data_IF_012990129794
#
_entry.id   IF_012990129794
#
_cell.length_a   1.000
_cell.length_b   1.000
_cell.length_c   1.000
_cell.angle_alpha   90.00
_cell.angle_beta   90.00
_cell.angle_gamma   90.00
#
_symmetry.space_group_name_H-M   'P 1'
#
loop_
_entity.id
_entity.type
_entity.pdbx_description
1 polymer ?
#
# COMPACT_ATOMS: atom_id res chain seq x y z
N UNK A 1 -22.03 -33.21 5.59
CA UNK A 1 -20.90 -32.20 4.63
C UNK A 1 -20.82 -32.17 3.70
N UNK A 2 -21.54 -32.81 2.39
CA UNK A 2 -21.98 -32.80 0.84
C UNK A 2 -22.87 -32.06 0.96
N UNK A 3 -24.33 -32.13 1.79
CA UNK A 3 -25.44 -31.83 1.95
C UNK A 3 -25.08 -30.37 2.28
N UNK A 4 -24.55 -29.65 3.02
CA UNK A 4 -24.49 -28.00 4.06
C UNK A 4 -23.51 -27.91 2.68
N UNK A 5 -22.36 -28.22 2.29
CA UNK A 5 -22.00 -27.53 0.94
C UNK A 5 -22.61 -26.98 -0.15
N UNK A 6 -23.57 -28.27 -0.78
CA UNK A 6 -24.74 -27.79 -1.51
C UNK A 6 -25.78 -26.75 -1.05
N UNK A 7 -26.17 -26.71 0.30
CA UNK A 7 -27.20 -25.71 0.80
C UNK A 7 -26.31 -24.12 0.68
N UNK A 8 -25.17 -23.58 1.18
CA UNK A 8 -24.30 -23.27 0.93
C UNK A 8 -24.21 -22.78 -0.45
N UNK A 9 -23.97 -23.37 -1.41
CA UNK A 9 -23.79 -22.94 -2.80
C UNK A 9 -25.06 -22.24 -3.19
N UNK A 10 -26.13 -23.19 -3.14
CA UNK A 10 -27.22 -22.81 -3.34
C UNK A 10 -28.05 -21.16 -2.71
N UNK A 11 -27.61 -20.90 -1.61
CA UNK A 11 -27.89 -19.96 -0.71
C UNK A 11 -27.00 -18.90 -1.63
N UNK A 12 -25.76 -18.84 -1.64
CA UNK A 12 -24.86 -18.25 -2.58
C UNK A 12 -25.53 -17.60 -3.87
N UNK A 13 -25.67 -18.83 -4.79
CA UNK A 13 -26.33 -18.47 -5.91
C UNK A 13 -27.60 -17.67 -5.90
N UNK A 14 -28.56 -18.06 -4.60
CA UNK A 14 -29.77 -17.10 -4.97
C UNK A 14 -29.69 -15.84 -4.44
N UNK A 15 -28.35 -15.04 -3.74
CA UNK A 15 -28.03 -13.85 -3.32
C UNK A 15 -27.51 -13.13 -4.57
N UNK A 16 -26.96 -14.31 -5.50
CA UNK A 16 -26.02 -13.88 -6.40
C UNK A 16 -27.38 -13.00 -7.42
N UNK A 17 -27.82 -14.15 -7.81
CA UNK A 17 -28.84 -14.02 -8.65
C UNK A 17 -30.01 -12.38 -8.19
N UNK A 18 -30.36 -12.18 -7.20
CA UNK A 18 -31.06 -11.22 -6.29
C UNK A 18 -30.34 -10.63 -6.54
N UNK A 19 -29.10 -10.17 -6.47
CA UNK A 19 -28.30 -8.90 -6.66
C UNK A 19 -28.01 -8.34 -7.99
N UNK A 20 -27.81 -9.22 -9.04
CA UNK A 20 -27.99 -9.18 -10.17
C UNK A 20 -29.22 -8.85 -10.91
N UNK A 21 -30.77 -9.09 -10.18
CA UNK A 21 -31.79 -8.24 -11.00
C UNK A 21 -31.94 -7.21 -10.56
N UNK A 22 -31.78 -6.72 -9.11
CA UNK A 22 -32.13 -5.98 -8.12
C UNK A 22 -31.31 -4.16 -8.82
N UNK A 23 -30.05 -4.85 -9.08
CA UNK A 23 -28.99 -3.96 -9.19
C UNK A 23 -29.17 -3.11 -10.69
N UNK A 24 -29.66 -1.92 -11.31
CA UNK A 24 -30.05 -1.20 -12.38
C UNK A 24 -28.67 -0.16 -12.38
N UNK A 25 -28.76 0.73 -13.62
CA UNK A 25 -27.68 1.39 -13.54
C UNK A 25 -28.13 2.89 -14.80
N UNK A 26 -28.01 4.39 -14.54
CA UNK A 26 -28.52 4.74 -15.73
C UNK A 26 -27.32 5.95 -15.69
N UNK A 27 -26.46 5.80 -17.33
CA UNK A 27 -25.45 6.60 -16.99
C UNK A 27 -25.97 7.97 -17.88
N UNK A 28 -25.72 9.00 -17.84
CA UNK A 28 -25.89 10.58 -18.04
C UNK A 28 -24.93 11.14 -18.60
N UNK A 29 -25.23 12.01 -19.40
CA UNK A 29 -24.19 13.27 -19.55
C UNK A 29 -23.21 14.34 -18.50
N UNK A 30 -24.57 14.04 -17.45
CA UNK A 30 -23.85 14.69 -16.09
C UNK A 30 -24.08 13.79 -14.98
N UNK A 31 -24.03 12.88 -14.57
CA UNK A 31 -24.02 11.93 -13.79
C UNK A 31 -24.62 10.32 -13.75
N UNK A 32 -23.75 9.50 -13.15
CA UNK A 32 -24.40 8.08 -12.77
C UNK A 32 -24.87 8.15 -12.14
N UNK A 33 -25.77 7.28 -12.22
CA UNK A 33 -27.25 7.12 -11.25
C UNK A 33 -27.43 5.71 -11.25
N UNK A 34 -26.95 4.74 -10.02
CA UNK A 34 -26.76 3.52 -9.81
C UNK A 34 -28.34 2.71 -8.55
N UNK A 35 -28.63 2.13 -8.93
CA UNK A 35 -30.60 1.98 -8.18
C UNK A 35 -29.98 0.23 -7.78
N UNK A 36 -29.64 -0.06 -6.71
CA UNK A 36 -29.75 -1.33 -5.85
C UNK A 36 -30.71 -1.51 -4.64
N UNK A 37 -30.65 -2.79 -4.54
CA UNK A 37 -31.87 -3.04 -3.09
C UNK A 37 -32.92 -3.81 -3.66
N UNK A 38 -33.50 -4.62 -3.18
CA UNK A 38 -34.85 -5.62 -3.04
C UNK A 38 -36.06 -5.18 -2.66
N UNK A 39 -35.78 -4.90 -1.14
CA UNK A 39 -36.49 -4.09 -0.37
C UNK A 39 -36.63 -2.74 -0.53
N UNK A 40 -36.05 -2.06 -0.50
CA UNK A 40 -35.71 -0.77 -0.43
C UNK A 40 -34.65 -0.60 -1.39
N UNK A 41 -35.00 0.21 -2.37
CA UNK A 41 -34.33 0.92 -3.02
C UNK A 41 -33.57 2.04 -2.56
N UNK A 42 -32.33 1.54 -2.85
CA UNK A 42 -31.29 2.72 -2.76
C UNK A 42 -30.66 3.46 -3.88
N UNK A 43 -30.69 4.77 -4.47
CA UNK A 43 -30.02 5.46 -5.09
C UNK A 43 -28.73 6.04 -4.98
N UNK A 44 -27.87 5.90 -5.67
CA UNK A 44 -26.20 6.59 -5.43
C UNK A 44 -26.09 7.51 -6.70
N UNK A 45 -26.16 8.69 -6.59
CA UNK A 45 -26.22 9.96 -7.97
C UNK A 45 -24.61 10.31 -7.92
N UNK A 46 -24.02 10.10 -8.56
CA UNK A 46 -22.36 10.38 -8.99
C UNK A 46 -21.90 10.87 -10.23
N UNK A 47 -21.91 12.53 -9.82
CA UNK A 47 -21.65 13.42 -10.77
C UNK A 47 -20.45 13.00 -11.31
N UNK A 48 -19.56 13.30 -12.26
CA UNK A 48 -18.41 13.09 -13.08
C UNK A 48 -17.13 13.50 -12.70
N UNK A 49 -17.50 15.10 -12.00
CA UNK A 49 -16.41 15.85 -11.10
C UNK A 49 -16.20 15.09 -10.06
N UNK A 50 -16.45 14.24 -9.09
CA UNK A 50 -15.82 13.80 -7.83
C UNK A 50 -15.79 12.37 -8.15
N UNK A 51 -15.55 12.13 -9.67
CA UNK A 51 -15.05 10.44 -9.88
C UNK A 51 -13.39 10.76 -9.32
N UNK A 52 -12.94 10.06 -8.80
CA UNK A 52 -11.57 10.58 -8.71
C UNK A 52 -10.47 8.92 -9.06
N UNK A 53 -11.00 7.92 -9.45
CA UNK A 53 -10.74 7.35 -10.19
C UNK A 53 -11.63 5.78 -10.91
N UNK A 54 -11.27 5.21 -11.92
CA UNK A 54 -12.09 4.42 -12.55
C UNK A 54 -11.06 3.14 -12.42
N UNK A 55 -11.81 2.07 -12.18
CA UNK A 55 -10.97 0.79 -11.79
C UNK A 55 -12.22 -0.41 -12.57
N UNK A 56 -11.41 -0.81 -14.07
CA UNK A 56 -11.58 -2.00 -14.61
C UNK A 56 -11.30 -2.91 -14.18
N UNK A 57 -12.21 -4.39 -13.66
CA UNK A 57 -11.38 -5.17 -13.90
C UNK A 57 -12.32 -6.12 -14.18
N UNK A 58 -11.41 -7.67 -15.27
CA UNK A 58 -11.65 -8.74 -15.48
C UNK A 58 -11.03 -9.64 -15.46
N UNK A 59 -11.97 -10.76 -14.72
CA UNK A 59 -11.83 -11.99 -14.87
C UNK A 59 -11.52 -12.88 -15.95
N UNK A 60 -10.36 -13.56 -16.01
CA UNK A 60 -10.36 -14.96 -17.41
C UNK A 60 -11.58 -14.88 -18.08
N UNK A 61 -12.42 -15.77 -17.11
CA UNK A 61 -13.80 -16.08 -17.85
C UNK A 61 -14.52 -15.09 -17.95
N UNK A 62 -14.03 -13.84 -18.26
CA UNK A 62 -15.63 -12.66 -18.67
C UNK A 62 -14.86 -12.13 -19.77
N UNK A 63 -13.58 -12.20 -20.59
CA UNK A 63 -12.74 -11.77 -21.71
C UNK A 63 -13.40 -12.62 -22.66
N UNK A 64 -13.56 -14.17 -22.66
CA UNK A 64 -15.03 -14.00 -24.39
C UNK A 64 -16.16 -13.43 -24.28
N UNK A 65 -16.37 -12.90 -23.75
CA UNK A 65 -17.92 -12.47 -23.88
C UNK A 65 -17.21 -10.71 -23.64
N UNK A 66 -16.64 -10.47 -23.50
CA UNK A 66 -16.25 -8.56 -23.47
C UNK A 66 -16.76 -8.13 -22.14
N UNK A 67 -17.58 -8.68 -21.16
CA UNK A 67 -17.74 -8.31 -19.72
C UNK A 67 -16.79 -8.13 -19.19
N UNK A 68 -16.67 -6.74 -18.13
CA UNK A 68 -15.82 -5.96 -17.33
C UNK A 68 -16.56 -5.49 -15.94
N UNK A 69 -15.85 -5.62 -14.60
CA UNK A 69 -16.74 -4.92 -13.65
C UNK A 69 -15.96 -3.21 -13.40
N UNK A 70 -16.85 -2.61 -13.37
CA UNK A 70 -16.13 -1.07 -13.20
C UNK A 70 -16.80 -0.35 -11.91
N UNK A 71 -15.30 -0.60 -11.04
CA UNK A 71 -15.53 0.07 -9.84
C UNK A 71 -15.03 1.94 -10.14
N UNK A 72 -16.05 2.83 -9.54
CA UNK A 72 -16.21 3.99 -9.66
C UNK A 72 -16.07 4.73 -8.11
N UNK A 73 -14.56 5.26 -7.71
CA UNK A 73 -14.22 6.05 -6.33
C UNK A 73 -14.55 7.52 -6.51
N UNK A 74 -15.03 7.86 -5.31
CA UNK A 74 -15.02 8.81 -5.64
C UNK A 74 -14.59 10.18 -3.95
N UNK A 75 -14.48 11.24 -4.27
CA UNK A 75 -13.81 11.85 -3.09
C UNK A 75 -14.76 11.99 -1.96
N UNK A 76 -13.84 11.55 -0.62
CA UNK A 76 -15.39 12.18 0.51
C UNK A 76 -16.42 11.29 0.92
N UNK A 77 -16.71 10.32 0.48
CA UNK A 77 -17.86 9.71 0.49
C UNK A 77 -17.34 8.08 2.12
N UNK A 78 -18.52 8.02 2.75
CA UNK A 78 -18.32 7.55 4.35
C UNK A 78 -17.99 6.02 3.47
N UNK A 79 -17.68 5.51 4.30
CA UNK A 79 -16.61 3.80 4.30
C UNK A 79 -18.16 3.23 3.26
N UNK A 80 -19.22 3.02 3.58
CA UNK A 80 -20.34 2.57 2.55
C UNK A 80 -20.45 3.40 1.06
N UNK A 81 -20.95 4.37 1.60
CA UNK A 81 -21.98 5.36 0.52
C UNK A 81 -21.19 5.51 -0.98
N UNK A 82 -19.61 5.76 -0.63
CA UNK A 82 -19.49 6.55 -2.23
C UNK A 82 -18.81 5.63 -3.51
N UNK A 83 -19.06 4.52 -3.57
CA UNK A 83 -18.90 3.76 -3.89
C UNK A 83 -19.77 2.81 -5.12
N UNK A 84 -19.22 3.66 -6.90
CA UNK A 84 -20.62 2.64 -7.70
C UNK A 84 -19.50 1.63 -8.33
N UNK A 85 -20.51 0.47 -8.02
CA UNK A 85 -19.67 -0.87 -8.57
C UNK A 85 -21.18 -0.89 -9.68
N UNK A 86 -20.55 -1.26 -10.59
CA UNK A 86 -20.71 -1.99 -11.79
C UNK A 86 -20.54 -3.40 -11.89
N UNK A 87 -20.92 -4.50 -11.51
CA UNK A 87 -20.38 -5.52 -11.46
C UNK A 87 -20.07 -6.40 -12.84
N UNK A 88 -20.99 -6.05 -13.42
CA UNK A 88 -21.39 -7.07 -14.74
C UNK A 88 -21.52 -6.08 -16.39
N UNK A 89 -20.44 -5.52 -16.94
CA UNK A 89 -21.09 -4.22 -18.12
C UNK A 89 -20.53 -4.84 -19.40
N UNK A 90 -20.99 -4.22 -20.54
CA UNK A 90 -20.06 -4.76 -21.77
C UNK A 90 -19.05 -3.55 -21.50
N UNK A 91 -17.94 -3.72 -22.27
CA UNK A 91 -16.59 -2.67 -22.57
C UNK A 91 -17.24 -1.59 -23.31
N UNK A 92 -18.25 -1.66 -24.15
CA UNK A 92 -19.02 -0.06 -24.28
C UNK A 92 -19.27 0.59 -23.79
N UNK A 93 -20.08 0.55 -22.49
CA UNK A 93 -20.01 0.92 -21.31
C UNK A 93 -19.35 1.52 -20.67
N UNK A 94 -17.59 1.55 -20.80
CA UNK A 94 -16.91 1.98 -20.16
C UNK A 94 -16.26 3.08 -20.87
N UNK A 95 -16.48 3.34 -22.16
CA UNK A 95 -15.94 3.78 -22.97
C UNK A 95 -17.29 5.35 -23.24
N UNK A 96 -18.66 4.82 -23.44
CA UNK A 96 -19.23 5.79 -23.26
C UNK A 96 -19.17 6.49 -21.34
N UNK A 97 -18.87 6.10 -20.70
CA UNK A 97 -18.76 6.36 -19.20
C UNK A 97 -17.85 7.36 -19.50
N UNK A 98 -16.52 6.99 -20.18
CA UNK A 98 -15.25 7.92 -20.22
C UNK A 98 -15.23 9.08 -21.18
N UNK A 99 -16.39 8.88 -22.12
CA UNK A 99 -16.65 9.86 -23.78
C UNK A 99 -17.42 11.19 -22.66
N UNK A 100 -18.39 10.71 -22.14
CA UNK A 100 -19.27 11.67 -21.11
C UNK A 100 -18.08 12.61 -19.93
N UNK A 101 -17.48 11.85 -19.40
CA UNK A 101 -16.30 12.49 -18.44
C UNK A 101 -15.03 13.24 -18.44
N UNK A 102 -14.85 12.86 -19.78
CA UNK A 102 -14.22 13.89 -20.88
C UNK A 102 -14.46 15.23 -21.73
N UNK A 103 -15.70 14.90 -22.04
CA UNK A 103 -16.61 15.92 -22.87
C UNK A 103 -16.57 15.73 -23.98
N UNK A 104 -16.00 15.01 -24.58
CA UNK A 104 -15.26 14.58 -25.73
C UNK A 104 -16.37 13.57 -26.56
N UNK A 105 -16.46 14.06 -28.09
CA UNK A 105 -17.01 13.50 -29.07
C UNK A 105 -16.77 11.66 -28.81
N UNK A 106 -17.63 10.66 -29.38
CA UNK A 106 -17.37 9.37 -28.94
C UNK A 106 -16.93 9.01 -30.45
N UNK A 107 -16.11 9.92 -31.22
CA UNK A 107 -15.55 9.71 -32.80
C UNK A 107 -14.28 9.16 -31.96
N UNK A 108 -13.99 7.55 -32.44
CA UNK A 108 -12.87 6.72 -32.27
C UNK A 108 -11.64 7.27 -31.76
N UNK A 109 -11.72 7.09 -30.08
CA UNK A 109 -10.50 6.87 -29.94
C UNK A 109 -9.91 5.52 -29.94
N UNK A 110 -9.24 5.48 -31.69
CA UNK A 110 -8.19 5.05 -31.46
C UNK A 110 -7.34 5.51 -30.48
N UNK A 111 -6.39 4.80 -29.88
CA UNK A 111 -5.71 4.68 -28.85
C UNK A 111 -4.95 6.12 -29.03
N UNK A 112 -5.22 7.00 -28.52
CA UNK A 112 -4.39 8.17 -28.02
C UNK A 112 -2.95 7.69 -28.07
N UNK A 113 -2.11 7.47 -29.05
CA UNK A 113 -0.67 6.83 -28.65
C UNK A 113 -0.25 6.93 -26.75
N UNK A 114 0.10 6.16 -26.48
CA UNK A 114 0.72 6.63 -25.05
C UNK A 114 1.94 6.94 -25.19
N UNK A 115 2.26 8.42 -24.47
CA UNK A 115 3.28 9.31 -24.83
C UNK A 115 3.91 9.04 -24.05
N UNK A 116 4.29 8.11 -23.21
CA UNK A 116 5.24 7.22 -22.83
C UNK A 116 4.56 6.15 -21.70
N UNK A 117 5.37 4.78 -22.29
CA UNK A 117 4.67 3.90 -21.50
C UNK A 117 6.17 3.14 -20.86
N UNK A 118 5.95 2.85 -19.80
CA UNK A 118 6.96 1.86 -18.63
C UNK A 118 6.40 -0.03 -19.07
N UNK A 119 6.77 -0.67 -19.08
CA UNK A 119 6.83 -2.11 -19.00
C UNK A 119 7.47 -2.82 -18.13
N UNK A 120 7.21 -3.60 -17.08
CA UNK A 120 7.87 -4.31 -16.26
C UNK A 120 7.84 -5.87 -16.67
N UNK A 121 9.57 -6.21 -16.85
CA UNK A 121 9.45 -7.76 -17.31
C UNK A 121 9.26 -8.81 -16.44
N UNK A 122 9.04 -10.13 -16.55
CA UNK A 122 8.68 -11.12 -15.54
C UNK A 122 9.79 -11.12 -14.87
N UNK A 123 11.45 -11.31 -15.01
CA UNK A 123 12.21 -11.25 -14.44
C UNK A 123 12.03 -10.30 -13.04
N UNK A 124 11.53 -9.04 -13.03
CA UNK A 124 11.40 -7.72 -12.37
C UNK A 124 10.73 -8.09 -11.64
N UNK A 125 9.46 -8.40 -11.78
CA UNK A 125 8.16 -9.56 -10.86
C UNK A 125 8.27 -10.79 -9.84
N UNK A 126 9.42 -11.57 -10.39
CA UNK A 126 10.21 -12.29 -9.56
C UNK A 126 10.75 -11.95 -8.61
N UNK A 127 11.38 -11.15 -8.63
CA UNK A 127 12.23 -10.34 -7.91
C UNK A 127 11.77 -9.64 -6.85
N UNK A 128 10.91 -8.66 -7.58
CA UNK A 128 9.81 -7.99 -6.48
C UNK A 128 9.26 -9.37 -5.53
N UNK A 129 8.80 -10.62 -6.11
CA UNK A 129 8.21 -11.49 -4.96
C UNK A 129 9.70 -11.72 -4.10
N UNK A 130 10.28 -12.30 -4.38
CA UNK A 130 11.71 -12.29 -3.63
C UNK A 130 11.94 -11.79 -2.66
N UNK A 131 11.82 -10.31 -2.95
CA UNK A 131 12.36 -9.23 -1.90
C UNK A 131 11.35 -8.82 -1.25
N UNK A 132 10.24 -9.16 -1.51
CA UNK A 132 8.79 -8.91 -0.45
C UNK A 132 9.33 -9.31 1.10
N UNK A 133 9.78 -8.46 1.98
CA UNK A 133 9.52 -8.73 3.46
C UNK A 133 8.12 -8.95 3.74
N UNK A 134 6.98 -8.50 3.18
CA UNK A 134 5.84 -9.77 3.69
C UNK A 134 5.15 -10.45 4.00
N UNK A 135 5.99 -11.54 3.51
CA UNK A 135 6.14 -13.06 3.49
C UNK A 135 6.44 -13.13 5.20
N UNK A 136 7.10 -12.56 5.58
CA UNK A 136 7.66 -12.50 7.03
C UNK A 136 6.47 -12.34 8.02
N UNK A 137 5.32 -11.16 7.81
CA UNK A 137 4.16 -10.53 8.40
C UNK A 137 3.48 -12.08 8.11
N UNK A 138 3.08 -12.42 7.06
CA UNK A 138 2.29 -13.58 6.61
C UNK A 138 2.80 -14.95 7.23
N UNK A 139 3.55 -14.88 7.83
CA UNK A 139 4.27 -16.69 8.51
C UNK A 139 3.97 -16.12 10.12
N UNK A 140 4.18 -14.99 10.44
CA UNK A 140 4.22 -14.18 12.08
C UNK A 140 2.10 -14.50 12.11
N UNK A 141 1.22 -13.76 11.36
CA UNK A 141 -0.11 -14.25 11.21
C UNK A 141 -0.38 -15.88 11.16
N UNK A 142 0.12 -16.73 10.46
CA UNK A 142 -0.25 -17.75 9.94
C UNK A 142 0.46 -18.56 11.67
N UNK A 143 1.45 -18.18 12.20
CA UNK A 143 1.50 -18.73 13.93
C UNK A 143 0.81 -18.26 14.34
N UNK A 144 0.73 -16.89 14.73
CA UNK A 144 -0.80 -16.51 15.81
C UNK A 144 -2.37 -17.26 14.99
N UNK A 145 -2.74 -17.61 14.35
CA UNK A 145 -3.68 -18.45 13.92
C UNK A 145 -3.55 -19.77 13.79
N UNK A 146 -2.53 -20.27 13.94
CA UNK A 146 -2.57 -21.28 13.35
C UNK A 146 -2.64 -22.47 14.73
N UNK A 147 -2.25 -21.61 15.98
CA UNK A 147 -3.03 -22.66 17.26
C UNK A 147 -4.19 -22.44 17.37
N UNK A 148 -5.05 -21.71 16.80
CA UNK A 148 -6.64 -21.69 17.11
C UNK A 148 -6.98 -22.82 16.38
N UNK A 149 -6.83 -23.06 14.81
CA UNK A 149 -7.06 -23.39 13.93
C UNK A 149 -6.87 -25.10 14.13
N UNK A 150 -5.83 -25.61 14.83
CA UNK A 150 -5.12 -26.92 14.72
C UNK A 150 -5.90 -27.22 16.65
N UNK A 151 -6.33 -28.22 16.30
CA UNK A 151 -6.84 -29.16 17.65
C UNK A 151 -5.72 -29.88 18.81
N UNK A 152 -6.23 -29.14 19.91
CA UNK A 152 -5.13 -29.20 21.29
C UNK A 152 -4.57 -30.91 20.70
N UNK A 153 -5.20 -31.90 20.38
CA UNK A 153 -4.83 -33.51 20.23
C UNK A 153 -3.58 -33.08 19.28
N UNK A 154 -3.39 -32.75 18.38
CA UNK A 154 -2.81 -32.18 17.23
C UNK A 154 -1.76 -31.37 17.71
N UNK A 155 -1.68 -30.53 18.58
CA UNK A 155 -0.69 -29.54 18.96
C UNK A 155 0.15 -30.72 20.29
N UNK A 156 -0.14 -31.39 20.70
CA UNK A 156 0.37 -32.34 22.21
C UNK A 156 0.79 -33.15 21.66
N UNK A 157 0.14 -34.00 20.05
CA UNK A 157 0.92 -35.00 19.51
C UNK A 157 2.27 -34.31 19.10
N UNK A 158 2.28 -33.19 18.62
CA UNK A 158 3.03 -33.06 17.79
C UNK A 158 4.33 -32.17 18.42
N UNK A 159 4.20 -31.98 19.57
CA UNK A 159 4.83 -31.44 20.49
C UNK A 159 5.46 -32.42 20.62
N UNK A 160 4.80 -33.30 21.32
CA UNK A 160 5.25 -34.31 21.74
C UNK A 160 6.43 -35.41 21.13
N UNK A 161 6.26 -35.30 19.57
CA UNK A 161 6.66 -35.84 18.17
C UNK A 161 8.23 -35.23 17.94
N UNK A 162 7.92 -33.83 18.27
CA UNK A 162 8.85 -32.62 18.32
C UNK A 162 9.96 -33.19 19.36
N UNK A 163 9.79 -33.70 20.55
CA UNK A 163 10.81 -33.58 21.32
C UNK A 163 11.76 -34.45 21.11
N UNK A 164 10.84 -35.71 20.72
CA UNK A 164 11.23 -36.66 20.21
C UNK A 164 12.33 -36.63 19.47
N UNK A 165 11.40 -36.21 17.97
CA UNK A 165 12.64 -35.85 16.71
C UNK A 165 13.69 -35.09 17.56
N UNK A 166 13.96 -33.70 18.38
CA UNK A 166 14.89 -33.08 18.68
C UNK A 166 15.81 -33.49 19.62
N UNK A 167 15.66 -34.19 19.91
CA UNK A 167 16.69 -35.39 20.75
C UNK A 167 17.13 -35.94 19.44
N UNK A 168 16.35 -36.61 18.38
CA UNK A 168 16.88 -37.56 17.84
C UNK A 168 17.72 -37.42 16.42
N UNK A 169 17.31 -35.97 16.35
CA UNK A 169 17.68 -35.38 14.61
C UNK A 169 17.08 -33.55 14.29
N UNK A 170 17.73 -32.75 15.32
CA UNK A 170 17.27 -31.53 15.10
C UNK A 170 17.80 -31.13 13.75
N UNK A 171 18.06 -31.63 12.55
CA UNK A 171 18.53 -31.61 11.27
C UNK A 171 16.98 -31.77 10.81
N UNK A 172 16.45 -32.48 11.02
CA UNK A 172 15.29 -32.80 10.80
C UNK A 172 14.38 -31.80 10.76
N UNK A 173 13.84 -31.32 11.94
CA UNK A 173 13.34 -30.23 12.40
C UNK A 173 13.65 -29.01 11.41
N UNK A 174 15.41 -28.72 11.17
CA UNK A 174 15.08 -27.71 10.41
C UNK A 174 14.88 -27.57 9.20
N UNK A 175 15.61 -28.90 8.45
CA UNK A 175 14.48 -29.31 7.01
C UNK A 175 13.39 -29.41 7.07
N UNK A 176 12.29 -29.90 8.04
CA UNK A 176 10.68 -29.45 8.03
C UNK A 176 10.15 -27.78 7.95
N UNK A 177 11.16 -26.86 8.95
CA UNK A 177 11.01 -25.45 8.99
C UNK A 177 10.84 -24.85 7.46
N UNK A 178 12.91 -25.67 6.85
CA UNK A 178 12.98 -24.59 5.92
C UNK A 178 12.24 -25.32 4.56
N UNK A 179 11.54 -26.38 4.48
CA UNK A 179 10.42 -26.78 3.55
C UNK A 179 8.99 -26.23 3.67
N UNK A 180 9.03 -25.91 4.80
CA UNK A 180 7.52 -24.66 5.11
C UNK A 180 7.58 -23.47 4.83
N UNK A 181 8.74 -22.92 5.23
CA UNK A 181 9.67 -21.25 4.43
C UNK A 181 9.30 -21.64 2.94
N UNK A 182 9.86 -22.84 2.19
CA UNK A 182 10.26 -22.75 0.73
C UNK A 182 9.02 -22.86 0.09
N UNK A 183 7.89 -23.43 0.66
CA UNK A 183 6.41 -23.50 0.29
C UNK A 183 5.62 -21.95 0.18
N UNK A 184 5.48 -21.30 1.41
CA UNK A 184 5.18 -20.04 1.92
C UNK A 184 5.86 -18.45 0.95
N UNK A 185 7.36 -19.29 0.43
CA UNK A 185 7.97 -18.29 -0.26
C UNK A 185 7.23 -18.77 -1.68
N UNK A 186 7.46 -20.07 -2.15
CA UNK A 186 6.77 -20.50 -3.30
C UNK A 186 5.20 -19.92 -3.82
N UNK A 187 4.09 -19.70 -2.69
CA UNK A 187 2.88 -19.43 -2.87
C UNK A 187 3.11 -18.06 -2.81
N UNK A 188 3.86 -17.33 -2.21
CA UNK A 188 3.91 -15.89 -2.01
C UNK A 188 4.35 -15.19 -3.49
N UNK A 189 5.16 -15.74 -3.99
CA UNK A 189 5.81 -15.77 -5.65
C UNK A 189 5.03 -15.63 -6.45
N UNK A 190 4.03 -16.88 -6.75
CA UNK A 190 2.82 -17.42 -7.29
C UNK A 190 2.04 -16.11 -7.44
N UNK A 191 1.44 -15.63 -5.83
CA UNK A 191 0.53 -14.94 -6.21
C UNK A 191 1.22 -13.35 -6.17
N UNK A 192 2.25 -13.21 -6.18
CA UNK A 192 3.18 -11.66 -6.99
C UNK A 192 3.21 -11.73 -8.27
N UNK A 193 3.08 -12.80 -9.23
CA UNK A 193 3.22 -13.17 -10.34
C UNK A 193 1.83 -13.44 -10.62
N UNK A 194 1.12 -13.87 -10.44
CA UNK A 194 -0.21 -13.42 -11.14
C UNK A 194 -1.02 -12.01 -10.78
N UNK A 195 -0.83 -11.80 -9.70
CA UNK A 195 -1.30 -9.95 -9.38
C UNK A 195 -0.53 -8.96 -10.50
N UNK A 196 1.13 -9.19 -11.01
CA UNK A 196 1.84 -8.13 -11.12
C UNK A 196 1.59 -8.34 -13.38
N UNK A 197 1.43 -10.00 -13.29
CA UNK A 197 1.84 -10.57 -14.43
C UNK A 197 1.46 -9.21 -15.67
N UNK A 198 2.23 -9.36 -16.97
CA UNK A 198 2.14 -8.28 -18.02
C UNK A 198 1.94 -6.62 -17.37
N UNK A 199 2.99 -6.38 -16.01
CA UNK A 199 2.38 -4.63 -15.65
C UNK A 199 2.94 -3.84 -16.65
N UNK A 200 1.81 -2.99 -16.54
CA UNK A 200 1.77 -1.77 -17.54
C UNK A 200 2.10 -0.37 -17.31
N UNK A 201 2.24 0.23 -17.42
CA UNK A 201 2.22 1.55 -16.86
C UNK A 201 1.91 2.72 -18.08
N UNK A 202 1.13 3.23 -18.56
CA UNK A 202 1.28 4.37 -19.59
C UNK A 202 0.19 5.55 -19.26
N UNK A 203 0.96 6.61 -19.91
CA UNK A 203 0.64 7.88 -19.63
C UNK A 203 -0.35 8.33 -21.23
N UNK A 204 -1.30 8.99 -20.63
CA UNK A 204 -2.36 9.61 -21.94
C UNK A 204 -2.65 10.92 -21.67
N UNK A 205 -2.04 11.91 -22.19
CA UNK A 205 -2.09 13.24 -21.53
C UNK A 205 -2.37 13.42 -20.45
N UNK A 206 -3.30 13.69 -19.71
CA UNK A 206 -3.50 14.02 -18.20
C UNK A 206 -3.90 12.45 -17.56
N UNK A 207 -3.85 11.66 -17.90
CA UNK A 207 -3.89 10.52 -17.02
C UNK A 207 -3.12 9.18 -16.97
N UNK A 208 -2.50 8.73 -16.30
CA UNK A 208 -1.85 7.53 -15.64
C UNK A 208 -2.89 6.52 -15.86
N UNK A 209 -2.80 5.50 -16.90
CA UNK A 209 -3.38 4.48 -16.76
C UNK A 209 -2.02 3.41 -16.41
N UNK A 210 -3.15 2.31 -15.64
CA UNK A 210 -1.64 1.25 -14.67
C UNK A 210 -3.30 -0.14 -15.09
N UNK A 211 -1.74 -0.90 -15.79
CA UNK A 211 -2.57 -2.59 -15.97
C UNK A 211 -1.48 -3.26 -15.26
N UNK A 212 -2.38 -4.80 -14.61
CA UNK A 212 -2.23 -5.35 -14.47
C UNK A 212 -3.08 -6.93 -14.25
N UNK A 213 -2.17 -8.10 -13.98
CA UNK A 213 -2.90 -9.17 -13.96
C UNK A 213 -3.50 -10.29 -14.77
N UNK A 214 -2.76 -11.28 -14.48
CA UNK A 214 -3.03 -12.94 -15.21
C UNK A 214 -4.42 -13.20 -15.21
N UNK A 215 -4.90 -13.23 -13.62
CA UNK A 215 -6.05 -14.54 -13.74
C UNK A 215 -7.54 -13.27 -13.62
N UNK A 216 -7.11 -12.18 -13.29
CA UNK A 216 -7.51 -11.11 -12.95
C UNK A 216 -7.44 -9.97 -13.60
N UNK A 217 -7.48 -9.40 -14.96
CA UNK A 217 -6.59 -7.91 -15.57
C UNK A 217 -7.45 -6.80 -14.84
N UNK A 218 -6.93 -6.00 -14.22
CA UNK A 218 -7.14 -4.67 -13.56
C UNK A 218 -6.22 -3.66 -14.35
N UNK A 219 -7.03 -2.75 -14.92
CA UNK A 219 -7.01 -1.74 -15.16
C UNK A 219 -7.07 -0.18 -14.40
N UNK A 220 -6.80 0.77 -14.29
CA UNK A 220 -6.93 1.70 -12.88
C UNK A 220 -6.44 3.12 -13.92
N UNK A 221 -7.56 3.95 -14.16
CA UNK A 221 -7.32 5.09 -14.42
C UNK A 221 -7.23 6.01 -14.11
N UNK A 222 -5.84 7.13 -13.40
CA UNK A 222 -5.98 8.25 -12.27
C UNK A 222 -5.88 8.98 -13.34
N UNK A 223 -6.37 10.43 -12.83
CA UNK A 223 -6.20 11.38 -13.18
C UNK A 223 -4.69 12.00 -12.65
N UNK A 224 -3.98 12.88 -12.96
CA UNK A 224 -2.30 13.21 -12.73
C UNK A 224 -3.09 14.15 -11.29
N UNK A 225 -4.06 15.52 -11.56
CA UNK A 225 -4.17 16.39 -10.97
C UNK A 225 -4.86 15.77 -9.44
N UNK A 226 -5.44 14.65 -9.52
CA UNK A 226 -6.11 13.30 -8.31
C UNK A 226 -4.73 13.30 -7.20
N UNK A 227 -3.66 13.30 -8.23
CA UNK A 227 -2.20 12.70 -7.02
C UNK A 227 -2.05 13.24 -5.54
N UNK A 228 -2.20 13.02 -4.95
CA UNK A 228 -1.56 13.69 -3.58
C UNK A 228 -0.27 13.65 -2.85
N UNK A 229 0.37 12.23 -3.61
CA UNK A 229 1.59 12.61 -2.98
C UNK A 229 2.36 11.07 -4.24
N UNK A 230 3.52 11.35 -4.33
CA UNK A 230 4.37 10.19 -4.66
C UNK A 230 5.47 9.59 -3.54
N UNK A 231 5.08 8.34 -3.16
CA UNK A 231 5.62 7.32 -2.57
C UNK A 231 7.27 6.23 -2.58
N UNK A 232 8.10 6.79 -2.81
CA UNK A 232 9.08 5.74 -3.11
C UNK A 232 9.95 4.65 -1.58
N UNK A 233 9.11 3.26 -1.86
CA UNK A 233 10.13 2.52 -0.61
C UNK A 233 10.68 1.84 -0.84
N UNK A 234 12.10 1.66 -0.41
CA UNK A 234 13.03 1.07 0.10
C UNK A 234 13.37 -0.34 0.84
N UNK A 235 12.77 -1.36 0.82
CA UNK A 235 13.35 -2.34 2.13
C UNK A 235 14.37 -2.66 1.97
N UNK A 236 15.11 -3.34 3.05
CA UNK A 236 16.87 -3.65 3.03
C UNK A 236 16.86 -4.15 2.01
N UNK A 237 16.47 -5.52 1.47
CA UNK A 237 16.90 -6.14 0.12
C UNK A 237 17.28 -5.50 -0.71
N UNK A 238 15.93 -4.86 -1.26
CA UNK A 238 15.81 -4.04 -2.14
C UNK A 238 16.82 -3.05 -2.60
N UNK A 239 17.37 -2.19 -1.09
CA UNK A 239 18.56 -1.02 -0.79
C UNK A 239 19.84 -1.93 -0.97
N UNK A 240 19.93 -2.84 -1.25
CA UNK A 240 21.11 -3.89 -1.23
C UNK A 240 21.54 -4.44 -2.70
N UNK A 241 20.07 -4.52 -3.72
CA UNK A 241 19.80 -4.93 -4.84
C UNK A 241 19.93 -3.34 -5.67
N UNK A 242 20.06 -1.73 -5.34
CA UNK A 242 19.59 -0.90 -5.70
C UNK A 242 18.26 -0.81 -6.55
N UNK A 243 16.94 -1.10 -5.76
CA UNK A 243 15.85 -1.70 -6.16
C UNK A 243 15.04 -0.66 -5.50
N UNK A 244 13.92 -0.01 -5.98
CA UNK A 244 13.04 0.24 -5.45
C UNK A 244 11.63 0.36 -5.81
N UNK A 245 10.40 0.89 -4.85
CA UNK A 245 8.98 1.26 -5.50
C UNK A 245 8.49 1.90 -5.09
N UNK A 246 7.63 2.34 -6.47
CA UNK A 246 6.99 4.08 -6.59
C UNK A 246 5.43 2.93 -6.13
N UNK A 247 4.69 4.06 -5.52
CA UNK A 247 3.85 4.29 -5.16
C UNK A 247 2.72 5.65 -5.16
N UNK A 248 1.44 6.19 -5.64
CA UNK A 248 1.13 6.80 -5.59
C UNK A 248 0.05 6.84 -4.19
N UNK A 249 -0.33 8.30 -3.72
CA UNK A 249 -1.18 8.30 -3.03
C UNK A 249 -2.46 9.24 -3.53
N UNK A 250 -3.47 8.72 -3.29
CA UNK A 250 -4.93 9.55 -3.78
C UNK A 250 -5.82 10.18 -3.16
N UNK A 251 -6.43 10.60 -2.96
CA UNK A 251 -7.79 11.49 -1.67
C UNK A 251 -8.55 10.52 -1.69
N UNK A 252 -9.28 9.49 -2.58
CA UNK A 252 -10.28 8.75 -2.58
C UNK A 252 -9.48 7.36 -3.50
N UNK A 253 -10.28 6.58 -3.32
CA UNK A 253 -10.15 5.22 -4.12
C UNK A 253 -9.27 4.03 -3.82
N UNK A 254 -8.89 3.78 -2.26
CA UNK A 254 -8.00 2.78 -1.49
C UNK A 254 -9.54 1.59 -1.52
N UNK A 255 -9.30 0.56 -2.10
CA UNK A 255 -10.22 -0.59 -2.02
C UNK A 255 -10.17 -0.81 -0.79
N UNK A 256 -11.17 -0.94 -0.06
CA UNK A 256 -11.69 -1.85 0.94
C UNK A 256 -12.55 -3.39 0.90
N UNK A 257 -12.23 -3.81 -0.28
CA UNK A 257 -13.14 -5.15 -0.60
C UNK A 257 -12.05 -5.87 -0.09
N UNK A 258 -12.30 -6.22 0.90
CA UNK A 258 -11.39 -7.19 1.33
C UNK A 258 -11.35 -6.83 2.92
N UNK A 259 -11.47 -8.42 4.05
CA UNK A 259 -11.50 -8.13 5.58
C UNK A 259 -10.50 -7.45 6.00
N UNK A 260 -9.21 -7.28 4.82
CA UNK A 260 -8.13 -6.48 5.66
C UNK A 260 -8.71 -4.67 5.78
N UNK A 261 -8.13 -4.03 6.89
CA UNK A 261 -8.06 -2.81 6.89
C UNK A 261 -6.76 -2.25 6.25
N UNK A 262 -5.92 -2.70 5.82
CA UNK A 262 -4.86 -2.50 5.10
C UNK A 262 -5.38 -1.58 3.85
N UNK A 263 -4.62 -0.19 3.40
CA UNK A 263 -4.81 0.05 2.34
C UNK A 263 -4.50 -0.79 1.12
N UNK A 264 -5.07 -0.77 0.03
CA UNK A 264 -4.62 -1.34 -1.07
C UNK A 264 -3.79 -0.09 -1.58
N UNK A 265 -2.38 -0.25 -1.72
CA UNK A 265 -1.41 0.38 -2.41
C UNK A 265 -1.63 0.29 -3.74
N UNK A 266 -1.19 1.54 -4.60
CA UNK A 266 -1.23 1.86 -6.09
C UNK A 266 0.34 2.12 -6.47
N UNK A 267 0.73 0.91 -6.91
CA UNK A 267 1.75 0.90 -7.36
C UNK A 267 2.13 1.46 -8.50
N UNK A 268 3.05 2.36 -8.97
CA UNK A 268 3.49 3.00 -10.29
C UNK A 268 4.08 1.91 -10.49
N UNK A 269 5.32 1.45 -10.24
CA UNK A 269 6.43 1.14 -10.27
C UNK A 269 6.74 -0.24 -9.29
N UNK A 270 6.29 -1.60 -9.23
CA UNK A 270 6.19 -2.34 -8.04
C UNK A 270 7.34 -3.00 -7.75
N UNK A 271 8.46 -2.72 -8.92
CA UNK A 271 9.75 -2.31 -8.67
C UNK A 271 10.33 -2.52 -10.24
N UNK A 272 11.83 -0.78 -9.38
CA UNK A 272 12.56 -0.36 -10.79
C UNK A 272 13.92 -0.02 -10.37
N UNK A 273 15.13 -0.12 -11.12
CA UNK A 273 16.32 0.31 -10.21
C UNK A 273 16.63 1.86 -10.37
N UNK A 274 17.20 2.47 -8.94
CA UNK A 274 17.39 3.43 -8.53
C UNK A 274 17.47 3.97 -9.84
N UNK A 275 18.87 3.97 -10.60
CA UNK A 275 19.33 4.87 -11.47
C UNK A 275 18.66 4.95 -12.94
N UNK A 276 17.21 4.22 -12.99
CA UNK A 276 15.99 4.69 -14.08
C UNK A 276 14.93 5.40 -13.25
N UNK A 277 15.00 5.34 -12.31
CA UNK A 277 13.79 5.64 -10.91
C UNK A 277 13.28 7.20 -11.57
N UNK A 278 14.54 7.66 -11.29
CA UNK A 278 13.74 9.30 -11.60
C UNK A 278 14.05 9.78 -12.89
N UNK A 279 14.58 9.48 -13.87
CA UNK A 279 14.59 9.86 -15.28
C UNK A 279 13.24 8.95 -15.62
N UNK A 280 12.86 8.33 -15.25
CA UNK A 280 11.47 7.52 -16.05
C UNK A 280 10.00 8.10 -14.76
N UNK A 281 9.95 8.06 -13.98
CA UNK A 281 9.06 9.33 -12.90
C UNK A 281 8.82 10.64 -13.74
N UNK A 282 9.96 11.36 -14.06
CA UNK A 282 10.30 12.50 -14.81
C UNK A 282 9.00 12.83 -16.31
N UNK A 283 9.96 11.20 -17.05
CA UNK A 283 8.77 11.03 -18.52
C UNK A 283 7.42 10.47 -18.24
N UNK A 284 7.20 10.32 -17.04
CA UNK A 284 5.70 9.43 -16.91
C UNK A 284 4.55 10.98 -16.48
N UNK A 285 5.49 12.07 -15.41
CA UNK A 285 4.89 12.91 -14.85
C UNK A 285 5.60 13.71 -14.63
N UNK A 286 5.74 14.56 -15.66
CA UNK A 286 6.29 15.56 -15.91
C UNK A 286 6.11 16.93 -14.73
N UNK A 287 5.16 16.99 -14.46
CA UNK A 287 4.10 17.69 -13.47
C UNK A 287 5.14 18.11 -12.42
N UNK A 288 5.46 16.61 -12.25
CA UNK A 288 6.36 16.89 -10.77
C UNK A 288 7.39 16.86 -10.36
N UNK A 289 8.36 16.94 -11.72
CA UNK A 289 9.94 17.54 -11.83
C UNK A 289 10.57 16.37 -11.02
N UNK A 290 10.55 15.20 -11.29
CA UNK A 290 11.10 14.78 -10.18
C UNK A 290 13.08 14.16 -10.37
N UNK A 291 13.48 14.54 -9.04
CA UNK A 291 14.69 14.44 -8.83
C UNK A 291 15.07 13.52 -7.35
N UNK A 292 16.30 13.26 -7.50
CA UNK A 292 17.13 12.58 -5.86
C UNK A 292 17.16 13.86 -5.37
N UNK A 293 16.53 13.40 -3.60
CA UNK A 293 16.43 14.91 -3.25
C UNK A 293 17.54 14.58 -2.35
N UNK A 294 18.32 16.02 -2.24
CA UNK A 294 19.22 16.44 -1.21
C UNK A 294 18.65 16.28 0.24
N UNK A 295 18.79 15.06 1.16
CA UNK A 295 17.75 14.67 2.41
C UNK A 295 19.25 15.72 3.05
N UNK A 296 18.54 16.49 3.60
CA UNK A 296 18.82 16.95 5.15
C UNK A 296 18.23 16.34 6.45
N UNK A 297 19.45 15.86 7.44
CA UNK A 297 18.81 15.00 8.30
C UNK A 297 18.56 15.54 9.39
N UNK A 298 17.04 15.16 10.11
CA UNK A 298 16.54 15.87 10.89
C UNK A 298 16.95 15.89 12.21
N UNK A 299 17.86 15.29 12.77
CA UNK A 299 18.65 14.59 13.89
C UNK A 299 19.87 14.13 13.84
N UNK A 300 20.85 14.92 14.12
CA UNK A 300 22.43 14.51 14.02
C UNK A 300 22.64 13.95 15.63
N UNK A 301 22.41 14.17 16.71
CA UNK A 301 22.56 14.15 17.87
C UNK A 301 21.72 13.99 18.83
N UNK A 302 20.58 13.19 18.38
CA UNK A 302 19.21 13.15 19.26
C UNK A 302 18.96 11.32 19.06
N UNK A 303 20.31 10.49 18.90
CA UNK A 303 20.17 9.01 18.89
C UNK A 303 20.04 8.55 20.45
N UNK A 304 19.44 9.42 21.66
CA UNK A 304 19.76 8.83 22.82
C UNK A 304 17.77 8.70 23.02
N UNK A 305 17.08 9.65 22.34
CA UNK A 305 15.54 9.25 22.82
C UNK A 305 14.90 8.59 21.31
N UNK A 306 15.84 7.88 20.28
CA UNK A 306 15.06 6.66 19.68
C UNK A 306 15.47 5.23 21.03
N UNK A 307 16.65 5.36 21.39
CA UNK A 307 17.01 4.17 22.28
C UNK A 307 16.25 3.94 23.80
N UNK A 308 16.22 5.16 24.36
CA UNK A 308 15.65 5.10 25.76
C UNK A 308 15.06 3.79 26.14
N UNK A 309 14.07 4.18 25.12
CA UNK A 309 12.21 2.95 25.50
C UNK A 309 13.12 1.48 26.05
N UNK A 310 13.60 1.39 24.64
CA UNK A 310 13.98 0.08 24.29
C UNK A 310 15.13 -0.87 25.41
N UNK A 311 15.98 0.38 26.24
CA UNK A 311 17.10 0.44 27.35
C UNK A 311 16.43 0.07 28.45
N UNK A 312 15.03 0.01 28.94
CA UNK A 312 13.95 -0.60 29.53
C UNK A 312 14.22 -1.70 29.69
N UNK A 313 14.16 -2.42 28.50
CA UNK A 313 14.21 -3.69 28.46
C UNK A 313 15.64 -4.63 29.01
N UNK A 314 16.48 -3.85 29.50
CA UNK A 314 17.38 -4.70 30.32
C UNK A 314 16.97 -5.56 31.46
N UNK A 315 16.24 -5.29 32.71
CA UNK A 315 15.86 -5.82 33.71
C UNK A 315 15.57 -6.85 33.24
N UNK A 316 14.42 -7.21 31.63
CA UNK A 316 13.52 -8.21 31.58
C UNK A 316 14.41 -9.05 31.03
N UNK A 317 15.55 -8.69 30.27
CA UNK A 317 16.83 -9.62 30.18
C UNK A 317 17.44 -10.63 30.64
N UNK A 318 17.74 -9.50 31.75
CA UNK A 318 18.10 -10.13 32.93
C UNK A 318 17.42 -11.30 33.62
N UNK A 319 16.53 -11.35 33.92
CA UNK A 319 14.77 -11.57 34.47
C UNK A 319 14.96 -13.32 33.42
N UNK A 320 14.91 -13.33 32.31
CA UNK A 320 14.90 -14.20 31.09
C UNK A 320 15.95 -14.98 30.82
N UNK A 321 16.76 -15.09 31.62
CA UNK A 321 18.14 -15.24 31.51
C UNK A 321 17.81 -16.83 32.97
N UNK A 322 16.86 -16.32 34.27
CA UNK A 322 16.99 -17.17 35.18
C UNK A 322 15.83 -17.77 35.18
N UNK A 323 15.03 -17.85 33.69
CA UNK A 323 13.94 -18.38 33.70
C UNK A 323 14.47 -19.66 32.51
N UNK A 324 14.66 -19.44 31.58
CA UNK A 324 16.13 -20.02 30.74
C UNK A 324 17.43 -19.40 29.66
N UNK A 325 18.46 -20.09 29.38
CA UNK A 325 19.61 -19.94 28.55
C UNK A 325 18.50 -19.71 27.47
N UNK A 326 18.21 -20.09 26.82
CA UNK A 326 17.41 -19.74 25.35
C UNK A 326 16.65 -18.74 24.99
N UNK A 327 15.88 -18.80 26.33
CA UNK A 327 15.46 -17.44 26.28
C UNK A 327 15.81 -16.42 26.07
N UNK A 328 16.54 -16.25 27.57
CA UNK A 328 17.44 -14.96 27.47
C UNK A 328 18.35 -14.47 26.18
N UNK A 329 19.31 -15.56 25.29
CA UNK A 329 19.71 -15.30 23.73
C UNK A 329 18.61 -14.69 23.04
N UNK A 330 17.42 -15.25 23.41
CA UNK A 330 16.62 -14.54 22.07
C UNK A 330 16.03 -12.99 22.60
N UNK A 331 15.53 -12.96 23.73
CA UNK A 331 15.74 -12.01 24.04
C UNK A 331 16.73 -10.75 23.97
N UNK A 332 17.57 -11.17 24.24
CA UNK A 332 19.28 -10.55 23.72
C UNK A 332 19.23 -10.07 22.17
N UNK A 333 18.90 -11.36 22.10
CA UNK A 333 18.71 -10.99 20.04
C UNK A 333 17.59 -9.80 19.22
N UNK A 334 16.27 -10.20 20.43
CA UNK A 334 15.07 -9.26 19.77
C UNK A 334 15.54 -7.65 20.18
N UNK A 335 16.37 -7.60 21.11
CA UNK A 335 16.37 -6.16 21.80
C UNK A 335 17.28 -5.63 20.68
N UNK A 336 18.58 -6.69 20.95
CA UNK A 336 19.91 -6.00 19.48
C UNK A 336 18.85 -5.31 18.27
N UNK A 337 18.22 -6.04 17.73
CA UNK A 337 17.08 -6.02 16.97
C UNK A 337 16.19 -4.90 16.89
N UNK A 338 15.60 -4.80 17.67
CA UNK A 338 14.87 -3.59 18.09
C UNK A 338 15.30 -2.28 18.07
N UNK A 339 16.73 -1.84 18.65
CA UNK A 339 17.71 -1.09 19.07
C UNK A 339 18.18 -0.69 17.27
N UNK A 340 18.51 -1.41 16.65
CA UNK A 340 19.05 -1.71 15.19
C UNK A 340 18.24 -0.65 14.29
N UNK A 341 16.67 -1.26 14.85
CA UNK A 341 15.54 -0.46 14.15
C UNK A 341 15.67 0.64 14.33
N UNK A 342 15.93 1.15 15.45
CA UNK A 342 15.85 2.73 16.00
C UNK A 342 16.79 3.24 15.63
N UNK A 343 18.08 2.87 15.59
CA UNK A 343 19.05 3.50 14.83
C UNK A 343 19.08 3.86 13.35
N UNK A 344 18.27 3.26 13.03
CA UNK A 344 18.13 2.93 10.98
C UNK A 344 17.00 4.26 11.11
N UNK A 345 15.82 4.22 11.85
CA UNK A 345 14.99 5.31 12.09
C UNK A 345 15.49 6.66 12.13
N UNK A 346 16.45 6.50 13.34
CA UNK A 346 17.56 7.62 13.46
C UNK A 346 18.32 8.22 12.48
N UNK A 347 18.92 7.36 11.55
CA UNK A 347 20.27 7.51 10.29
C UNK A 347 19.44 8.15 9.51
N UNK A 348 18.22 7.30 9.07
CA UNK A 348 17.22 8.07 7.39
C UNK A 348 16.27 8.90 7.80
N UNK A 349 15.90 9.48 8.92
CA UNK A 349 15.02 10.54 9.06
C UNK A 349 15.47 11.52 8.24
N UNK A 350 14.83 12.67 7.87
CA UNK A 350 14.87 14.10 7.16
C UNK A 350 14.48 14.29 6.12
N UNK A 351 14.52 15.24 5.70
CA UNK A 351 13.71 15.76 4.90
C UNK A 351 14.47 16.68 3.82
N UNK A 352 13.81 17.21 2.49
CA UNK A 352 14.41 18.00 1.14
C UNK A 352 13.43 18.70 0.91
N UNK A 353 13.74 20.10 0.69
CA UNK A 353 12.60 21.08 0.19
C UNK A 353 13.02 21.04 -1.44
N UNK A 354 12.62 20.74 -2.64
CA UNK A 354 13.16 20.47 -3.97
C UNK A 354 12.63 21.80 -4.48
N UNK A 355 11.49 22.33 -4.58
CA UNK A 355 11.03 23.48 -5.07
C UNK A 355 10.57 24.52 -4.15
N UNK A 356 9.97 25.58 -4.26
CA UNK A 356 8.93 26.22 -3.32
C UNK A 356 7.79 25.43 -2.73
N UNK A 357 7.24 24.64 -3.53
CA UNK A 357 6.00 23.98 -3.78
C UNK A 357 5.75 22.35 -3.57
N UNK A 358 6.99 21.80 -3.34
CA UNK A 358 7.23 20.30 -2.71
C UNK A 358 8.28 19.97 -1.84
N UNK A 359 7.93 19.17 -1.16
CA UNK A 359 9.03 18.72 0.47
C UNK A 359 8.72 17.21 -0.11
N UNK A 360 9.81 16.99 0.31
CA UNK A 360 10.17 15.29 0.18
C UNK A 360 10.38 15.00 2.09
N UNK A 361 9.51 14.16 2.52
CA UNK A 361 10.20 13.73 3.72
C UNK A 361 10.29 11.82 3.33
N UNK A 362 11.46 11.61 4.18
CA UNK A 362 12.38 10.43 4.45
C UNK A 362 11.76 10.33 5.69
N UNK A 363 11.32 8.93 5.95
CA UNK A 363 11.63 7.94 6.81
C UNK A 363 11.80 6.70 6.99
N UNK A 364 12.05 5.67 8.45
CA UNK A 364 12.34 4.79 8.10
C UNK A 364 11.07 3.64 9.07
N UNK A 365 9.91 2.84 8.46
CA UNK A 365 9.81 2.28 9.14
C UNK A 365 9.34 0.57 8.74
N UNK A 366 9.26 -0.04 9.65
CA UNK A 366 8.98 -1.47 9.58
C UNK A 366 10.49 -1.85 8.32
N UNK A 367 12.30 -1.76 8.79
CA UNK A 367 13.21 -2.02 7.71
C UNK A 367 12.87 -1.59 6.27
N UNK A 368 12.42 -0.53 5.97
CA UNK A 368 11.82 -0.06 4.69
C UNK A 368 11.68 1.83 4.77
N UNK A 369 13.21 1.91 4.54
CA UNK A 369 12.96 3.63 3.52
C UNK A 369 12.04 3.79 2.98
N UNK A 370 11.95 5.01 3.45
CA UNK A 370 10.50 5.76 2.95
C UNK A 370 10.25 7.01 2.42
N UNK A 371 10.55 7.66 1.13
CA UNK A 371 10.63 8.95 0.66
C UNK A 371 9.31 9.10 0.12
N UNK A 372 8.68 10.19 0.98
CA UNK A 372 7.20 10.92 0.57
C UNK A 372 7.27 12.10 0.24
N UNK A 373 7.00 12.41 -1.27
CA UNK A 373 7.18 13.60 -1.74
C UNK A 373 5.79 14.01 -2.12
N UNK A 374 4.99 15.13 -1.64
CA UNK A 374 4.15 16.25 -1.72
C UNK A 374 4.25 17.32 -1.62
N UNK A 375 3.07 18.27 -2.50
CA UNK A 375 3.01 19.30 -3.20
C UNK A 375 2.57 19.92 -1.90
N UNK A 376 2.97 21.31 -1.86
CA UNK A 376 2.09 22.31 -0.64
C UNK A 376 1.08 22.39 -0.42
N UNK A 377 0.12 22.86 -1.72
CA UNK A 377 -1.49 23.01 -1.58
C UNK A 377 -2.10 21.31 -1.01
N UNK A 378 -1.63 20.26 -1.32
CA UNK A 378 -2.03 18.84 -0.53
C UNK A 378 -1.70 18.90 0.96
N UNK A 379 -0.69 19.84 1.17
CA UNK A 379 -1.03 19.39 3.02
C UNK A 379 -2.15 20.50 3.75
N UNK A 380 -2.71 19.14 4.40
CA UNK A 380 -3.96 20.15 5.20
C UNK A 380 -3.89 19.97 6.15
N UNK A 381 -2.74 20.15 7.14
CA UNK A 381 -2.27 20.91 8.46
C UNK A 381 -0.88 20.34 8.78
N UNK A 382 -0.05 21.23 9.37
CA UNK A 382 1.32 20.81 10.20
C UNK A 382 1.47 20.91 11.40
N UNK A 383 1.52 19.99 12.21
CA UNK A 383 1.80 19.66 13.50
C UNK A 383 3.34 19.93 14.49
N UNK A 384 3.47 21.05 14.66
CA UNK A 384 4.20 20.78 16.20
C UNK A 384 4.01 20.45 17.54
N UNK A 385 4.84 19.07 17.88
CA UNK A 385 4.91 18.27 19.12
C UNK A 385 6.03 18.20 20.38
N UNK A 386 5.70 18.75 20.91
CA UNK A 386 7.16 18.46 22.23
C UNK A 386 6.00 18.12 23.82
N UNK A 387 6.88 17.34 24.57
CA UNK A 387 6.68 17.15 25.90
C UNK A 387 7.57 18.43 26.86
N UNK A 388 7.02 18.34 27.96
CA UNK A 388 7.95 19.22 29.18
C UNK A 388 9.37 19.00 29.45
N UNK A 389 9.69 17.65 29.19
CA UNK A 389 10.90 17.37 28.89
C UNK A 389 12.12 17.73 27.39
N UNK A 390 11.38 17.75 26.43
CA UNK A 390 12.06 17.82 25.09
C UNK A 390 11.95 19.52 25.04
N UNK A 391 11.13 20.14 25.32
CA UNK A 391 11.21 21.80 25.45
C UNK A 391 11.85 22.34 25.77
N UNK A 392 12.92 22.39 26.84
CA UNK A 392 13.98 23.02 27.36
C UNK A 392 15.69 22.46 26.16
N UNK A 393 15.42 21.74 25.53
CA UNK A 393 16.55 20.87 24.56
C UNK A 393 15.85 21.22 23.26
N UNK A 394 14.94 22.24 23.03
CA UNK A 394 14.54 22.48 21.76
C UNK A 394 14.08 21.40 20.63
N UNK A 395 13.57 20.10 21.09
CA UNK A 395 13.46 19.35 20.40
C UNK A 395 11.59 18.94 20.25
N UNK A 396 11.15 18.32 19.39
CA UNK A 396 9.77 18.01 19.22
C UNK A 396 9.75 17.09 18.12
N UNK A 397 8.56 16.66 17.97
CA UNK A 397 7.72 16.26 16.74
C UNK A 397 7.06 17.05 15.45
N UNK A 398 7.45 16.75 14.49
CA UNK A 398 6.79 17.57 13.60
C UNK A 398 5.64 16.35 12.38
N UNK A 399 4.83 16.53 12.29
CA UNK A 399 3.97 15.96 11.41
C UNK A 399 2.98 16.67 10.37
N UNK A 400 2.89 16.16 9.80
CA UNK A 400 2.58 16.60 8.22
C UNK A 400 1.19 16.09 7.61
N UNK A 401 0.19 16.80 8.07
CA UNK A 401 -1.47 15.48 7.49
C UNK A 401 -1.50 15.97 6.03
N UNK A 402 -2.07 14.45 5.21
CA UNK A 402 -2.06 14.85 3.67
C UNK A 402 -3.13 14.28 3.88
N UNK A 403 -3.87 14.08 2.64
CA UNK A 403 -5.57 13.35 2.71
C UNK A 403 -5.51 11.96 1.74
N UNK A 404 -5.74 10.75 2.36
CA UNK A 404 -5.60 9.61 1.43
C UNK A 404 -7.10 9.24 1.59
N UNK A 405 -7.16 8.41 0.46
CA UNK A 405 -8.78 7.09 0.74
C UNK A 405 -8.61 6.96 1.77
N UNK A 406 -8.10 6.64 2.97
CA UNK A 406 -8.74 6.39 4.09
C UNK A 406 -9.14 7.15 4.89
N UNK A 407 -8.56 8.42 4.95
CA UNK A 407 -9.05 9.71 5.75
C UNK A 407 -7.44 10.50 5.39
N UNK A 408 -7.11 10.75 7.12
CA UNK A 408 -5.87 11.33 7.35
C UNK A 408 -4.74 10.67 7.26
N UNK A 409 -3.75 10.39 6.74
CA UNK A 409 -2.07 10.25 6.83
C UNK A 409 -1.32 11.40 7.42
N UNK A 410 -0.70 10.80 8.76
CA UNK A 410 0.23 12.10 8.98
C UNK A 410 1.86 11.40 8.98
N UNK A 411 2.37 12.07 8.18
CA UNK A 411 3.99 12.10 8.28
C UNK A 411 4.67 12.47 9.08
N UNK A 412 5.25 11.48 9.84
CA UNK A 412 6.43 12.19 11.01
C UNK A 412 7.64 12.04 11.06
N UNK A 413 8.02 13.10 11.51
CA UNK A 413 9.24 13.36 11.74
C UNK A 413 9.64 13.21 13.09
N UNK A 414 10.75 12.22 13.85
CA UNK A 414 10.83 12.35 15.47
C UNK A 414 11.47 13.09 15.76
N UNK A 415 12.03 13.62 16.86
CA UNK A 415 13.15 14.52 17.85
C UNK A 415 13.68 14.99 16.81
N UNK A 416 13.43 15.58 16.42
CA UNK A 416 13.99 17.04 15.31
C UNK A 416 14.24 18.04 16.21
N UNK A 417 15.40 18.75 15.58
CA UNK A 417 15.55 20.10 16.42
C UNK A 417 14.59 21.26 16.28
N UNK A 418 14.43 22.29 17.11
CA UNK A 418 13.27 23.45 16.62
C UNK A 418 14.07 24.00 15.60
N UNK A 419 14.90 24.38 14.88
CA UNK A 419 14.99 25.29 13.54
C UNK A 419 14.28 24.20 12.33
N UNK A 420 14.71 23.09 12.68
CA UNK A 420 13.81 22.50 11.22
C UNK A 420 12.47 22.40 11.39
N UNK A 421 11.88 22.46 12.91
CA UNK A 421 10.46 22.31 12.53
C UNK A 421 10.12 23.97 12.36
N UNK A 422 10.45 25.09 12.57
CA UNK A 422 10.16 26.27 12.00
C UNK A 422 10.77 26.24 10.45
N UNK A 423 11.66 25.46 9.72
CA UNK A 423 11.81 25.33 8.24
C UNK A 423 10.49 24.99 7.60
N UNK A 424 9.86 24.03 8.34
CA UNK A 424 9.06 22.81 7.50
C UNK A 424 7.37 23.62 7.62
N UNK A 425 7.43 24.59 9.02
CA UNK A 425 6.46 25.45 9.20
C UNK A 425 6.51 26.54 8.13
N UNK A 426 7.39 26.85 8.05
CA UNK A 426 7.48 28.45 7.11
C UNK A 426 7.30 27.79 5.79
N UNK A 427 7.96 26.47 5.38
CA UNK A 427 7.21 25.86 4.11
C UNK A 427 5.92 25.78 4.01
N UNK A 428 5.00 25.55 4.68
CA UNK A 428 3.66 25.00 5.18
C UNK A 428 3.01 26.85 4.90
N UNK A 429 3.11 27.97 5.46
CA UNK A 429 2.84 29.15 5.45
C UNK A 429 2.78 29.58 3.91
N UNK A 430 1.32 30.23 3.53
CA UNK A 430 1.21 30.51 2.57
C UNK A 430 2.20 31.76 2.06
N UNK A 431 2.63 31.58 0.78
CA UNK A 431 3.59 32.94 0.42
C UNK A 431 2.38 34.36 0.84
N UNK A 432 2.82 34.92 1.66
CA UNK A 432 2.25 36.16 1.23
C UNK A 432 2.09 36.85 -0.20
N UNK A 433 0.68 36.64 -0.63
CA UNK A 433 0.01 37.52 -1.77
C UNK A 433 0.66 38.59 -1.66
N UNK A 434 1.76 39.28 -2.72
CA UNK A 434 2.17 40.88 -3.08
C UNK A 434 1.08 41.71 -2.52
#
# INVERSE_FOLDING_TARGET
TLLALAEIALLALGQALIKYFTRTYVISPEKIIIYHGFFRKKETDIPYERIQTIKQRQWFFYKPFNIIQILIETAGGSKKEAKGDLPAVAMATLQLLESYRHRAPLENETEQAATHTYHVTDEQIILFGLTDLSILASLTALMAFGTELIPDSWYTNAVTSAEDVFRRGWVFMVGIVFIVLLLIMLISLAKNFFQFYNFKVSRSNQTLTIESGLLERKVQKVPVDKIQGIRIRQQLLRKLLKLSTVEIMLAGGQDQQGESNVPKKLYVFPIISDQTLYPTLDALLPEWQMQQPDIVLASTKNIWYFWRWYLLAIPLIGGSFYFNLYVGILSVSATAFLLLCAWLDFRYQGYAIQTESRLCLQTFEALTKVQTFVERPKIQAVSNQTSKWLYPKQIGHTSMAIKTGLGTENLRLKFINQKHQEILKQFYKPLKSP
#
